data_IF_907931255119
#
_entry.id   IF_907931255119
#
_cell.length_a   1.000
_cell.length_b   1.000
_cell.length_c   1.000
_cell.angle_alpha   90.00
_cell.angle_beta   90.00
_cell.angle_gamma   90.00
#
_symmetry.space_group_name_H-M   'P 1'
#
loop_
_entity.id
_entity.type
_entity.pdbx_description
1 polymer ?
#
# COMPACT_ATOMS: atom_id res chain seq x y z
N UNK A 1 14.07 2.51 11.10
CA UNK A 1 14.50 4.18 11.25
C UNK A 1 12.65 4.84 11.68
N UNK A 2 12.54 4.88 12.60
CA UNK A 2 11.25 5.65 12.54
C UNK A 2 10.80 6.95 12.25
N UNK A 3 9.94 6.75 10.97
CA UNK A 3 9.78 8.46 10.18
C UNK A 3 8.28 8.55 11.18
N UNK A 4 9.03 10.09 12.08
CA UNK A 4 7.49 10.31 12.60
C UNK A 4 6.80 11.28 12.28
N UNK A 5 5.44 11.63 11.98
CA UNK A 5 4.58 11.90 11.45
C UNK A 5 4.29 13.36 11.30
N UNK A 6 3.98 14.51 11.01
CA UNK A 6 3.30 15.47 11.46
C UNK A 6 2.29 15.69 11.97
N UNK A 7 1.33 16.60 12.86
CA UNK A 7 0.16 16.08 13.36
C UNK A 7 -0.86 16.68 13.15
N UNK A 8 -0.48 17.18 11.67
CA UNK A 8 -1.52 17.68 10.30
C UNK A 8 -1.87 16.39 9.65
N UNK A 9 -0.90 15.34 9.52
CA UNK A 9 -1.06 13.94 8.82
C UNK A 9 -1.66 13.18 9.71
N UNK A 10 -1.45 12.95 11.34
CA UNK A 10 -1.98 11.99 12.25
C UNK A 10 -3.84 12.38 12.04
N UNK A 11 -4.13 13.91 12.39
CA UNK A 11 -5.63 13.89 11.72
C UNK A 11 -6.38 13.92 10.37
N UNK A 12 -5.56 13.48 9.56
CA UNK A 12 -5.77 13.58 8.17
C UNK A 12 -6.48 11.93 8.42
N UNK A 13 -5.08 11.04 8.58
CA UNK A 13 -5.42 9.60 9.42
C UNK A 13 -6.35 9.39 9.55
N UNK A 14 -6.78 10.31 11.23
CA UNK A 14 -7.73 9.44 12.13
C UNK A 14 -9.05 9.99 10.75
N UNK A 15 -8.91 11.08 10.20
CA UNK A 15 -10.17 11.44 9.58
C UNK A 15 -10.76 9.98 8.77
N UNK A 16 -9.52 9.80 7.41
CA UNK A 16 -9.85 8.93 6.75
C UNK A 16 -10.34 7.63 7.10
N UNK A 17 -10.50 7.03 8.87
CA UNK A 17 -10.39 5.33 9.26
C UNK A 17 -12.03 5.98 9.06
N UNK A 18 -12.64 6.70 9.06
CA UNK A 18 -14.61 6.94 9.03
C UNK A 18 -15.07 6.81 7.89
N UNK A 19 -13.95 6.46 6.40
CA UNK A 19 -14.40 6.53 5.27
C UNK A 19 -14.86 4.73 4.82
N UNK A 20 -15.74 4.41 3.84
CA UNK A 20 -15.42 3.38 3.45
C UNK A 20 -14.12 2.87 2.30
N UNK A 21 -13.75 1.67 2.56
CA UNK A 21 -12.17 1.20 1.69
C UNK A 21 -12.55 0.38 0.79
N UNK A 22 -13.75 -0.18 0.64
CA UNK A 22 -14.57 -1.50 -0.57
C UNK A 22 -13.95 -0.83 -1.76
N UNK A 23 -13.12 -1.91 -2.43
CA UNK A 23 -12.41 -1.80 -3.68
C UNK A 23 -11.07 -0.42 -3.94
N UNK A 24 -11.00 -0.13 -2.56
CA UNK A 24 -9.92 0.51 -2.53
C UNK A 24 -8.61 0.10 -3.05
N UNK A 25 -7.48 0.70 -3.81
CA UNK A 25 -6.73 0.46 -4.62
C UNK A 25 -5.32 0.65 -3.30
N UNK A 26 -4.14 0.28 -3.70
CA UNK A 26 -3.02 0.37 -3.31
C UNK A 26 -1.96 1.05 -3.92
N UNK A 27 -1.20 2.58 -3.53
CA UNK A 27 -0.86 2.91 -4.53
C UNK A 27 0.32 2.47 -4.31
N UNK A 28 1.35 2.71 -5.73
CA UNK A 28 3.10 2.06 -6.28
C UNK A 28 2.88 2.56 -6.90
N UNK A 29 4.51 3.01 -5.71
CA UNK A 29 5.29 4.17 -6.24
C UNK A 29 6.60 3.21 -6.89
N UNK A 30 7.59 4.18 -7.42
CA UNK A 30 8.60 4.06 -7.77
C UNK A 30 10.04 4.79 -7.37
N UNK A 31 10.98 3.87 -6.47
CA UNK A 31 12.16 5.12 -6.71
C UNK A 31 12.94 5.50 -8.18
N UNK A 32 13.95 6.45 -7.87
CA UNK A 32 14.93 6.78 -8.86
C UNK A 32 15.48 5.40 -9.35
N UNK A 33 15.87 5.31 -10.80
CA UNK A 33 16.41 4.11 -11.47
C UNK A 33 15.51 3.01 -11.74
N UNK A 34 14.11 2.88 -11.29
CA UNK A 34 12.99 2.14 -11.48
C UNK A 34 11.84 2.63 -12.95
N UNK A 35 11.90 2.24 -13.82
CA UNK A 35 10.83 2.30 -14.77
C UNK A 35 9.57 1.97 -14.25
N UNK A 36 8.71 2.75 -15.18
CA UNK A 36 7.55 2.76 -14.62
C UNK A 36 6.84 1.14 -15.26
N UNK A 37 7.40 0.53 -16.50
CA UNK A 37 6.97 -0.98 -16.88
C UNK A 37 7.80 -2.13 -15.62
N UNK A 38 8.47 -1.93 -14.89
CA UNK A 38 8.95 -2.23 -13.97
C UNK A 38 8.11 -2.43 -13.07
N UNK A 39 7.94 -1.11 -12.65
CA UNK A 39 6.29 -0.85 -11.35
C UNK A 39 5.38 -2.37 -11.97
N UNK A 40 4.67 -2.14 -13.03
CA UNK A 40 3.39 -2.52 -13.68
C UNK A 40 3.68 -4.26 -13.54
N UNK A 41 4.99 -4.41 -13.74
CA UNK A 41 5.33 -5.73 -14.09
C UNK A 41 5.40 -6.46 -12.61
N UNK A 42 5.82 -5.49 -11.80
CA UNK A 42 5.86 -6.16 -10.13
C UNK A 42 4.34 -6.16 -9.86
N UNK A 43 3.36 -5.22 -10.09
CA UNK A 43 2.17 -5.21 -9.42
C UNK A 43 1.27 -6.38 -10.27
N UNK A 44 1.29 -6.52 -11.11
CA UNK A 44 0.82 -7.50 -12.08
C UNK A 44 1.20 -8.97 -11.79
N UNK A 45 2.71 -8.85 -11.50
CA UNK A 45 3.07 -10.80 -11.20
C UNK A 45 2.46 -11.20 -9.69
N UNK A 46 2.40 -9.49 -8.87
CA UNK A 46 1.99 -10.00 -7.28
C UNK A 46 0.10 -10.12 -7.50
N UNK A 47 -0.30 -9.44 -8.35
CA UNK A 47 -1.87 -9.99 -8.57
C UNK A 47 -2.24 -11.14 -9.15
N UNK A 48 -1.29 -11.69 -10.21
CA UNK A 48 -1.43 -12.68 -11.23
C UNK A 48 -1.36 -14.09 -10.13
N UNK A 49 -0.34 -14.20 -9.38
CA UNK A 49 0.33 -15.04 -8.47
C UNK A 49 -0.87 -15.19 -7.28
N UNK A 50 -1.59 -14.02 -6.67
CA UNK A 50 -2.56 -14.47 -5.69
C UNK A 50 -3.96 -14.55 -6.60
N UNK A 51 -3.80 -14.22 -7.50
CA UNK A 51 -5.68 -14.50 -8.25
C UNK A 51 -5.39 -16.14 -8.49
N UNK A 52 -4.47 -16.48 -8.79
CA UNK A 52 -3.57 -17.82 -9.27
C UNK A 52 -4.09 -18.99 -7.99
N UNK A 53 -3.05 -18.64 -7.16
CA UNK A 53 -2.71 -19.34 -5.97
C UNK A 53 -4.05 -18.97 -4.46
N UNK A 54 -4.31 -17.86 -4.63
CA UNK A 54 -5.36 -17.37 -3.36
C UNK A 54 -6.69 -17.84 -3.77
N UNK A 55 -6.79 -17.13 -4.92
CA UNK A 55 -8.34 -17.31 -5.37
C UNK A 55 -8.94 -18.27 -6.41
N UNK A 56 -7.96 -19.05 -7.25
CA UNK A 56 -7.99 -20.35 -7.71
C UNK A 56 -8.42 -19.97 -9.35
N UNK A 57 -7.52 -18.71 -9.93
CA UNK A 57 -8.13 -18.24 -11.33
C UNK A 57 -7.40 -18.96 -11.68
N UNK A 58 -7.37 -19.32 -14.02
CA UNK A 58 -8.69 -18.30 -13.89
C UNK A 58 -9.94 -19.51 -13.95
N UNK A 59 -9.68 -20.40 -13.15
CA UNK A 59 -10.54 -21.75 -13.20
C UNK A 59 -11.67 -21.00 -12.41
N UNK A 60 -12.23 -20.51 -11.47
CA UNK A 60 -13.07 -19.51 -10.89
C UNK A 60 -13.91 -18.26 -12.11
N UNK A 61 -15.06 -18.09 -11.68
CA UNK A 61 -16.22 -16.81 -12.74
C UNK A 61 -15.23 -15.56 -11.90
N UNK A 62 -14.54 -15.22 -11.42
CA UNK A 62 -14.01 -13.97 -10.52
C UNK A 62 -12.88 -13.24 -11.97
N UNK A 63 -13.19 -12.33 -12.00
CA UNK A 63 -12.15 -11.58 -13.23
C UNK A 63 -10.77 -10.99 -12.49
N UNK A 64 -9.85 -11.15 -12.56
CA UNK A 64 -8.81 -10.79 -12.20
C UNK A 64 -8.69 -9.43 -11.30
N UNK A 65 -8.31 -9.38 -10.21
CA UNK A 65 -8.66 -8.61 -8.99
C UNK A 65 -7.48 -7.11 -9.47
N UNK A 66 -8.17 -5.68 -9.21
CA UNK A 66 -7.40 -4.51 -9.67
C UNK A 66 -7.19 -4.24 -8.34
N UNK A 67 -5.43 -4.87 -8.05
CA UNK A 67 -4.89 -4.27 -6.52
C UNK A 67 -4.50 -3.16 -6.17
N UNK A 68 -3.52 -3.06 -7.00
CA UNK A 68 -2.50 -1.47 -7.22
C UNK A 68 -2.98 -0.58 -8.23
N UNK A 69 -2.90 0.69 -7.66
CA UNK A 69 -2.53 2.13 -8.91
C UNK A 69 -1.49 2.20 -8.46
N UNK A 70 -0.62 2.37 -9.87
CA UNK A 70 0.74 3.03 -10.20
C UNK A 70 0.55 4.35 -10.27
N UNK A 71 1.56 4.98 -9.60
CA UNK A 71 2.17 6.51 -9.79
C UNK A 71 2.82 6.71 -10.32
N UNK A 72 2.47 7.08 -11.71
CA UNK A 72 3.09 7.53 -12.76
C UNK A 72 3.86 8.88 -12.94
N UNK A 73 4.56 9.35 -13.76
CA UNK A 73 5.16 10.39 -14.18
C UNK A 73 5.84 11.37 -13.06
N UNK A 74 6.44 10.29 -11.96
CA UNK A 74 6.86 10.42 -10.87
C UNK A 74 8.26 9.85 -10.10
N UNK A 75 9.26 10.24 -10.01
CA UNK A 75 10.82 9.58 -9.74
C UNK A 75 10.58 10.21 -8.42
N UNK A 76 11.00 8.63 -7.70
CA UNK A 76 11.17 9.17 -5.96
C UNK A 76 12.16 9.39 -5.39
N UNK A 77 13.26 10.27 -4.75
CA UNK A 77 14.60 9.72 -4.37
C UNK A 77 14.46 8.51 -3.76
N UNK A 78 13.84 8.68 -2.57
CA UNK A 78 13.11 7.58 -0.86
C UNK A 78 12.02 7.39 -0.63
N UNK A 79 11.38 7.24 0.30
CA UNK A 79 10.37 6.05 0.57
C UNK A 79 9.89 7.57 1.30
N UNK A 80 10.58 8.61 2.02
CA UNK A 80 10.31 9.50 2.89
C UNK A 80 9.20 10.86 1.63
N UNK A 81 10.30 11.00 0.58
CA UNK A 81 9.24 11.19 -0.36
C UNK A 81 8.08 10.38 -0.95
N UNK A 82 7.85 9.44 -1.04
CA UNK A 82 7.35 9.06 -1.47
C UNK A 82 6.14 9.09 -0.44
N UNK A 83 5.91 9.34 0.83
CA UNK A 83 5.09 9.30 1.62
C UNK A 83 4.63 10.67 2.20
N UNK A 84 5.38 11.68 1.41
CA UNK A 84 5.29 12.87 1.63
C UNK A 84 4.00 13.11 0.65
N UNK A 85 4.51 12.63 -0.99
CA UNK A 85 3.11 12.73 -1.71
C UNK A 85 2.28 11.70 -1.43
N UNK A 86 2.22 10.60 -0.66
CA UNK A 86 1.12 9.49 -0.96
C UNK A 86 0.40 10.44 0.63
N UNK A 87 0.92 10.99 1.67
CA UNK A 87 0.06 11.96 2.58
C UNK A 87 -0.99 13.32 1.71
N UNK A 88 0.02 13.47 0.66
CA UNK A 88 -0.79 15.11 -0.10
C UNK A 88 -1.64 14.70 -1.15
N UNK A 89 -1.70 13.36 -1.48
CA UNK A 89 -2.85 12.81 -2.64
C UNK A 89 -3.69 12.14 -1.55
N UNK A 90 -4.10 11.70 -0.27
CA UNK A 90 -5.10 11.40 1.28
C UNK A 90 -5.47 12.94 0.98
N UNK A 91 -4.86 13.70 1.79
CA UNK A 91 -5.73 15.27 1.61
C UNK A 91 -6.21 15.87 0.58
N UNK A 92 -5.83 15.84 -1.08
CA UNK A 92 -6.56 15.75 -2.01
C UNK A 92 -8.31 15.26 -1.82
N UNK A 93 -7.76 13.72 -1.55
CA UNK A 93 -8.98 12.94 -1.57
C UNK A 93 -9.69 13.53 -0.68
N UNK A 94 -9.67 13.32 0.48
CA UNK A 94 -10.32 13.53 1.83
C UNK A 94 -11.17 15.28 1.91
N UNK A 95 -10.22 15.86 0.94
CA UNK A 95 -11.04 17.61 0.47
C UNK A 95 -12.19 17.49 -0.88
N UNK A 96 -12.03 16.43 -1.84
CA UNK A 96 -12.85 16.46 -2.76
C UNK A 96 -13.87 15.16 -2.83
N UNK A 97 -13.53 14.22 -1.94
CA UNK A 97 -14.21 12.82 -2.09
C UNK A 97 -16.08 13.03 -1.40
N UNK A 98 -16.76 12.42 -1.99
CA UNK A 98 -18.00 12.25 -1.32
C UNK A 98 -18.01 11.46 0.05
N UNK A 99 -17.99 11.19 0.94
CA UNK A 99 -17.98 10.69 2.35
C UNK A 99 -18.30 9.49 2.25
N UNK A 100 -18.24 8.56 1.40
CA UNK A 100 -18.70 7.17 0.89
C UNK A 100 -18.04 5.89 0.37
N UNK A 101 -17.28 6.57 -0.24
CA UNK A 101 -16.14 5.88 -1.15
C UNK A 101 -14.65 6.03 -1.28
N UNK A 102 -13.45 5.78 -0.76
CA UNK A 102 -12.58 5.82 -0.67
C UNK A 102 -11.53 5.78 -1.77
N UNK A 103 -11.31 5.65 -2.70
CA UNK A 103 -10.41 5.28 -4.08
C UNK A 103 -9.01 4.26 -3.59
N UNK A 104 -8.58 5.09 -2.39
CA UNK A 104 -6.82 4.76 -2.08
C UNK A 104 -7.04 3.90 -0.78
N UNK A 105 -6.21 2.99 -0.79
CA UNK A 105 -6.05 2.17 0.96
C UNK A 105 -5.52 3.28 1.76
N UNK A 106 -5.83 4.18 2.84
CA UNK A 106 -5.02 5.42 3.68
C UNK A 106 -3.69 4.63 4.44
N UNK A 107 -3.49 3.51 4.35
CA UNK A 107 -2.84 3.27 5.45
C UNK A 107 -1.42 2.32 5.11
N UNK A 108 -1.58 2.21 3.90
CA UNK A 108 -0.87 1.44 3.06
C UNK A 108 -0.45 1.80 1.81
N UNK A 109 0.85 1.85 1.32
CA UNK A 109 1.38 1.93 -0.31
C UNK A 109 2.85 1.47 -0.42
N UNK A 110 3.00 0.77 -1.61
CA UNK A 110 4.26 0.01 -2.37
C UNK A 110 5.06 0.93 -2.83
N UNK A 111 6.35 0.54 -2.43
CA UNK A 111 7.52 1.21 -2.89
C UNK A 111 8.41 0.15 -3.70
N UNK A 112 8.67 0.42 -4.96
CA UNK A 112 9.62 -0.43 -5.88
C UNK A 112 10.94 0.41 -6.03
N UNK A 113 12.00 -0.66 -5.51
CA UNK A 113 13.32 -0.85 -5.50
C UNK A 113 13.95 -1.26 -6.27
N UNK A 114 14.92 -0.58 -7.28
CA UNK A 114 15.90 -1.41 -8.29
C UNK A 114 16.52 -2.67 -7.22
N UNK A 115 16.85 -2.66 -6.11
CA UNK A 115 17.44 -3.72 -5.55
C UNK A 115 17.02 -4.50 -5.15
N UNK A 116 15.73 -4.61 -4.81
CA UNK A 116 14.66 -5.95 -4.80
C UNK A 116 13.96 -6.00 -5.75
N UNK A 117 13.86 -5.57 -7.12
CA UNK A 117 12.90 -6.26 -8.09
C UNK A 117 13.54 -7.09 -8.99
N UNK A 118 12.49 -8.15 -9.51
CA UNK A 118 11.30 -8.34 -9.19
C UNK A 118 10.55 -8.91 -8.00
N UNK A 119 11.51 -9.34 -7.13
CA UNK A 119 11.68 -10.58 -6.53
C UNK A 119 10.31 -9.93 -4.77
N UNK A 120 11.29 -8.68 -4.47
CA UNK A 120 10.89 -7.39 -3.74
C UNK A 120 10.58 -6.56 -3.63
N UNK A 121 9.41 -6.09 -2.94
CA UNK A 121 9.25 -4.55 -3.02
C UNK A 121 9.30 -4.01 -1.06
N UNK A 122 9.31 -2.91 -1.20
CA UNK A 122 8.89 -1.92 0.64
C UNK A 122 7.59 -1.74 0.59
N UNK A 123 6.79 -2.36 1.50
CA UNK A 123 5.64 -2.32 2.15
C UNK A 123 5.55 -1.11 3.20
N UNK A 124 4.61 0.01 2.95
CA UNK A 124 5.02 0.72 3.94
C UNK A 124 3.81 1.43 4.74
N UNK A 125 3.66 0.95 5.39
CA UNK A 125 2.39 0.66 6.44
C UNK A 125 1.99 1.89 7.90
N UNK A 126 1.18 2.70 7.51
CA UNK A 126 0.97 3.71 8.31
C UNK A 126 -0.21 3.31 9.94
N UNK A 127 0.12 3.26 10.74
CA UNK A 127 -0.85 2.49 11.57
C UNK A 127 -0.48 3.21 13.17
N UNK A 128 -1.43 2.97 13.98
CA UNK A 128 -1.34 3.56 15.46
C UNK A 128 -1.88 2.85 16.46
N UNK A 129 -0.98 2.02 17.31
CA UNK A 129 -1.15 0.88 18.32
C UNK A 129 -2.49 1.63 19.17
N UNK A 130 -2.63 0.30 19.32
CA UNK A 130 -4.18 1.35 20.78
C UNK A 130 -3.66 1.85 21.86
N UNK A 131 -2.31 1.31 22.24
CA UNK A 131 -2.05 1.77 23.57
C UNK A 131 -1.01 3.12 23.61
N UNK A 132 -0.85 3.65 22.32
CA UNK A 132 0.49 4.45 22.25
C UNK A 132 -0.16 5.58 21.64
N UNK A 133 -1.37 5.66 21.48
CA UNK A 133 -2.01 7.22 20.56
C UNK A 133 -1.27 7.75 19.39
N UNK A 134 -0.31 7.42 19.14
CA UNK A 134 0.40 8.00 17.98
C UNK A 134 0.08 7.06 17.11
N UNK A 135 0.60 7.69 15.77
CA UNK A 135 0.59 7.08 14.22
C UNK A 135 1.96 6.91 14.24
N UNK A 136 2.65 5.64 13.67
CA UNK A 136 3.58 5.31 13.60
C UNK A 136 3.81 4.87 11.60
N UNK A 137 5.13 5.15 11.40
CA UNK A 137 4.92 4.32 9.91
C UNK A 137 6.41 3.20 9.95
N UNK A 138 6.21 1.96 9.73
CA UNK A 138 6.96 1.18 9.61
C UNK A 138 6.98 0.55 7.40
N UNK A 139 8.12 0.18 7.56
CA UNK A 139 8.73 -0.12 6.18
C UNK A 139 9.23 -1.57 6.39
N UNK A 140 8.30 -2.79 5.63
CA UNK A 140 9.04 -3.89 5.95
C UNK A 140 8.96 -4.70 4.35
N UNK A 141 10.04 -5.50 4.29
CA UNK A 141 10.61 -5.93 2.72
C UNK A 141 9.60 -6.81 2.65
N UNK A 142 8.70 -7.36 1.66
CA UNK A 142 7.99 -7.91 1.03
C UNK A 142 7.79 -8.90 -0.29
N UNK A 143 8.09 -10.60 -0.17
CA UNK A 143 8.42 -10.83 -1.39
C UNK A 143 6.71 -10.73 -2.29
N UNK A 144 7.16 -10.14 -4.01
CA UNK A 144 6.30 -10.08 -4.79
C UNK A 144 5.32 -10.69 -5.17
N UNK A 145 5.80 -11.79 -4.68
CA UNK A 145 4.61 -13.45 -5.76
C UNK A 145 3.64 -13.36 -4.90
N UNK A 146 3.02 -14.10 -4.38
CA UNK A 146 1.37 -14.94 -4.05
C UNK A 146 1.62 -13.40 -2.86
N UNK A 147 2.56 -13.86 -2.02
CA UNK A 147 2.33 -12.96 -0.65
C UNK A 147 2.17 -11.33 -0.95
N UNK A 148 3.12 -10.81 -1.75
CA UNK A 148 2.23 -9.16 -1.83
C UNK A 148 0.81 -8.66 -1.98
N UNK A 149 0.40 -9.54 -2.94
CA UNK A 149 -1.23 -9.48 -3.31
C UNK A 149 -2.13 -9.97 -2.30
N UNK A 150 -1.64 -11.18 -1.37
CA UNK A 150 -2.29 -11.81 -0.21
C UNK A 150 -2.29 -10.40 1.13
N UNK A 151 -1.05 -10.38 0.56
CA UNK A 151 -0.45 -9.03 2.38
C UNK A 151 -1.93 -7.56 2.44
N UNK A 152 -1.51 -7.00 1.22
CA UNK A 152 -2.37 -5.92 0.60
C UNK A 152 -4.18 -5.87 0.89
N UNK A 153 -4.38 -7.34 0.43
CA UNK A 153 -5.46 -7.79 0.15
C UNK A 153 -6.02 -7.99 1.72
N UNK A 154 -5.54 -8.67 2.58
CA UNK A 154 -5.84 -8.68 3.96
C UNK A 154 -6.19 -7.76 4.80
N UNK A 155 -4.96 -6.62 4.76
CA UNK A 155 -5.36 -5.35 5.18
C UNK A 155 -6.50 -4.72 4.57
N UNK A 156 -6.46 -4.79 3.15
CA UNK A 156 -8.09 -4.13 2.74
C UNK A 156 -9.12 -4.32 3.33
N UNK A 157 -9.12 -6.25 3.25
CA UNK A 157 -10.44 -6.75 3.86
C UNK A 157 -10.43 -6.40 5.44
N UNK A 158 -9.71 -6.05 5.94
CA UNK A 158 -9.12 -6.03 7.54
C UNK A 158 -9.06 -7.46 8.12
N UNK A 159 -8.80 -8.31 7.74
CA UNK A 159 -8.65 -10.06 8.13
C UNK A 159 -7.16 -9.28 8.62
N UNK A 160 -6.35 -8.73 8.58
CA UNK A 160 -5.17 -8.76 9.48
C UNK A 160 -4.76 -6.81 9.45
N UNK A 161 -3.97 -6.63 10.59
CA UNK A 161 -3.63 -5.05 10.77
C UNK A 161 -2.66 -5.02 10.22
N UNK A 162 -2.13 -3.95 10.07
CA UNK A 162 -1.06 -2.89 9.96
C UNK A 162 0.26 -3.56 10.70
N UNK A 163 -0.36 -4.36 11.88
CA UNK A 163 0.81 -4.41 13.00
C UNK A 163 1.45 -5.94 12.82
N UNK A 164 0.01 -6.59 12.63
CA UNK A 164 0.73 -8.30 12.04
C UNK A 164 1.34 -8.24 10.89
N UNK A 165 1.40 -7.26 10.16
CA UNK A 165 1.89 -7.26 9.19
C UNK A 165 3.14 -6.88 9.40
N UNK A 166 3.73 -5.80 10.02
CA UNK A 166 4.73 -5.82 10.66
C UNK A 166 5.42 -6.18 11.12
N UNK A 167 4.62 -7.63 11.97
CA UNK A 167 5.53 -8.74 12.88
C UNK A 167 5.57 -9.70 11.83
N UNK A 168 4.79 -10.19 11.10
CA UNK A 168 4.73 -11.28 9.85
C UNK A 168 6.22 -10.71 8.94
N UNK A 169 6.39 -9.76 8.80
CA UNK A 169 7.52 -9.29 7.49
C UNK A 169 8.69 -8.90 7.85
N UNK A 170 8.49 -8.34 9.29
CA UNK A 170 9.31 -7.56 9.70
C UNK A 170 10.66 -8.44 10.79
N UNK A 171 10.43 -9.37 10.75
CA UNK A 171 10.98 -10.45 11.42
C UNK A 171 12.70 -11.09 11.24
#
# INVERSE_FOLDING_TARGET
MAIRLPSDVERLLDQSLRHNFDNSKILAYKLQDVQDNQVQELCSLATESYAKEALGWPRGRLEKPEIFQIVENQEFKDVDACLQDFVQRLRALLEDSPPYEFPIWSRAFVVAEKAGLPERCTVVLLHKKPDEGQWKVDCVGCPVEVELGMTVTSLTMQDETEEDVVERLGG
#
